data_IF_372213461523
#
_entry.id   IF_372213461523
#
_cell.length_a   1.000
_cell.length_b   1.000
_cell.length_c   1.000
_cell.angle_alpha   90.00
_cell.angle_beta   90.00
_cell.angle_gamma   90.00
#
_symmetry.space_group_name_H-M   'P 1'
#
loop_
_entity.id
_entity.type
_entity.pdbx_description
1 polymer ?
#
# COMPACT_ATOMS: atom_id res chain seq x y z
N UNK A 1 -26.48 -21.17 3.80
CA UNK A 1 -25.57 -20.68 4.89
C UNK A 1 -24.54 -19.57 4.54
N UNK A 2 -24.04 -18.83 5.25
CA UNK A 2 -23.06 -17.95 4.91
C UNK A 2 -21.91 -18.52 5.24
N UNK A 3 -21.07 -18.00 4.44
CA UNK A 3 -19.46 -18.11 4.32
C UNK A 3 -18.92 -17.43 4.92
N UNK A 4 -17.61 -18.13 6.17
CA UNK A 4 -17.40 -17.17 7.03
C UNK A 4 -15.88 -16.79 6.34
N UNK A 5 -15.31 -15.57 7.17
CA UNK A 5 -14.33 -14.82 6.89
C UNK A 5 -13.16 -15.22 7.59
N UNK A 6 -11.73 -15.25 7.11
CA UNK A 6 -10.71 -14.89 8.69
C UNK A 6 -9.50 -14.12 7.45
N UNK A 7 -9.01 -13.58 8.72
CA UNK A 7 -8.07 -12.41 8.09
C UNK A 7 -6.74 -13.00 9.01
N UNK A 8 -5.89 -13.40 7.94
CA UNK A 8 -4.60 -14.23 9.19
C UNK A 8 -3.21 -12.98 8.09
N UNK A 9 -2.45 -13.44 9.53
CA UNK A 9 -1.18 -12.58 9.34
C UNK A 9 -1.36 -11.06 9.95
N UNK A 10 -2.17 -10.70 10.71
CA UNK A 10 -2.53 -9.34 11.54
C UNK A 10 -1.56 -8.89 11.92
N UNK A 11 -0.73 -7.83 12.02
CA UNK A 11 0.69 -7.54 12.77
C UNK A 11 -0.03 -5.96 13.51
N UNK A 12 -0.48 -5.13 12.92
CA UNK A 12 -1.00 -4.31 13.74
C UNK A 12 -2.67 -3.61 14.42
N UNK A 13 -2.86 -3.29 15.83
CA UNK A 13 -3.96 -2.82 15.79
C UNK A 13 -5.12 -2.01 14.79
N UNK A 14 -4.67 -1.22 14.12
CA UNK A 14 -5.36 -0.39 12.93
C UNK A 14 -6.15 -1.85 11.90
N UNK A 15 -5.40 -2.86 11.65
CA UNK A 15 -6.50 -4.03 10.90
C UNK A 15 -7.02 -5.02 11.58
N UNK A 16 -7.05 -4.64 12.87
CA UNK A 16 -7.77 -5.74 13.69
C UNK A 16 -9.59 -4.55 13.50
N UNK A 17 -8.85 -3.57 13.65
CA UNK A 17 -10.42 -2.40 13.90
C UNK A 17 -11.31 -2.63 12.87
N UNK A 18 -10.35 -2.57 11.70
CA UNK A 18 -10.88 -2.37 9.83
C UNK A 18 -11.36 -3.70 9.67
N UNK A 19 -10.81 -5.12 10.25
CA UNK A 19 -11.29 -6.68 9.88
C UNK A 19 -13.08 -6.70 10.35
N UNK A 20 -12.78 -6.04 11.78
CA UNK A 20 -13.51 -6.39 12.99
C UNK A 20 -14.70 -5.15 12.12
N UNK A 21 -14.81 -4.32 11.72
CA UNK A 21 -15.83 -3.23 11.17
C UNK A 21 -16.20 -4.13 10.42
N UNK A 22 -15.99 -4.40 9.05
CA UNK A 22 -15.66 -5.52 8.06
C UNK A 22 -16.67 -6.62 8.67
N UNK A 23 -16.69 -7.06 9.86
CA UNK A 23 -17.57 -8.74 10.29
C UNK A 23 -16.80 -9.78 9.83
N UNK A 24 -15.23 -9.71 10.03
CA UNK A 24 -14.57 -10.72 10.12
C UNK A 24 -15.15 -12.03 11.80
N UNK A 25 -14.97 -13.32 10.97
CA UNK A 25 -14.82 -14.66 12.11
C UNK A 25 -14.53 -15.26 12.74
N UNK A 26 -12.71 -14.94 11.96
CA UNK A 26 -12.19 -15.16 12.77
C UNK A 26 -10.45 -14.36 12.29
N UNK A 27 -9.36 -13.96 13.42
CA UNK A 27 -8.54 -13.32 13.09
C UNK A 27 -6.95 -14.20 13.14
N UNK A 28 -5.97 -13.77 12.32
CA UNK A 28 -4.75 -15.38 12.14
C UNK A 28 -3.81 -14.41 12.99
N UNK A 29 -2.63 -15.16 13.78
CA UNK A 29 -1.72 -14.73 14.44
C UNK A 29 -0.49 -15.92 13.51
N UNK A 30 0.64 -15.23 12.71
CA UNK A 30 1.57 -16.33 12.58
C UNK A 30 2.64 -16.24 13.23
N UNK A 31 2.96 -17.15 14.03
CA UNK A 31 4.10 -18.08 14.91
C UNK A 31 4.69 -18.74 14.22
N UNK A 32 5.43 -18.40 13.43
CA UNK A 32 6.44 -18.31 12.43
C UNK A 32 7.55 -17.79 12.06
N UNK A 33 8.56 -17.61 12.53
CA UNK A 33 9.62 -16.34 12.44
C UNK A 33 9.82 -15.95 10.67
N UNK A 34 10.07 -16.92 10.47
CA UNK A 34 10.94 -16.70 8.70
C UNK A 34 9.82 -15.87 7.94
N UNK A 35 8.44 -16.10 8.63
CA UNK A 35 7.17 -15.32 7.69
C UNK A 35 7.43 -13.89 8.02
N UNK A 36 7.11 -12.95 6.85
CA UNK A 36 7.06 -11.46 7.25
C UNK A 36 5.83 -11.09 7.53
N UNK A 37 5.23 -12.01 8.33
CA UNK A 37 3.98 -11.80 8.69
C UNK A 37 3.86 -12.86 10.31
N UNK A 38 5.06 -12.70 10.80
CA UNK A 38 5.71 -13.21 12.03
C UNK A 38 5.34 -12.37 12.93
N UNK A 39 4.26 -12.89 14.49
CA UNK A 39 4.43 -11.66 15.23
C UNK A 39 5.15 -12.45 16.67
N UNK A 40 5.69 -12.01 17.58
CA UNK A 40 6.44 -12.25 18.88
C UNK A 40 4.99 -12.62 20.00
N UNK A 41 5.20 -13.45 20.98
CA UNK A 41 3.81 -13.72 21.95
C UNK A 41 3.45 -12.19 22.48
N UNK A 42 4.29 -11.41 22.76
CA UNK A 42 4.05 -10.14 23.47
C UNK A 42 2.87 -9.60 22.81
N UNK A 43 3.76 -9.43 21.25
CA UNK A 43 2.88 -8.93 20.25
C UNK A 43 1.02 -8.88 19.93
N UNK A 44 1.28 -10.18 20.02
CA UNK A 44 -0.06 -11.13 20.18
C UNK A 44 -0.71 -11.12 21.13
N UNK A 45 -0.09 -10.97 22.21
CA UNK A 45 -0.88 -10.74 23.25
C UNK A 45 -1.85 -9.24 23.25
N UNK A 46 -0.73 -8.26 23.04
CA UNK A 46 -1.46 -6.81 22.77
C UNK A 46 -2.60 -7.27 21.83
N UNK A 47 -2.17 -7.63 20.97
CA UNK A 47 -3.61 -7.61 19.26
C UNK A 47 -4.16 -8.38 20.14
N UNK A 48 -4.12 -9.39 20.65
CA UNK A 48 -5.34 -10.62 20.96
C UNK A 48 -6.71 -9.49 21.65
N UNK A 49 -6.13 -8.51 22.74
CA UNK A 49 -6.93 -7.56 23.99
C UNK A 49 -7.85 -6.69 23.29
N UNK A 50 -7.40 -6.30 21.53
CA UNK A 50 -8.68 -5.69 20.85
C UNK A 50 -9.86 -6.46 19.88
N UNK A 51 -9.22 -7.74 20.03
CA UNK A 51 -10.27 -8.60 19.55
C UNK A 51 -11.58 -8.65 20.17
N UNK A 52 -12.77 -8.52 19.86
CA UNK A 52 -13.89 -8.70 20.39
C UNK A 52 -14.10 -10.51 20.41
N UNK A 53 -14.80 -11.14 22.08
CA UNK A 53 -14.96 -12.01 22.34
C UNK A 53 -15.75 -13.07 21.55
N UNK A 54 -16.42 -12.32 20.51
CA UNK A 54 -17.02 -13.11 19.17
C UNK A 54 -16.34 -13.85 18.44
N UNK A 55 -15.14 -13.36 17.68
CA UNK A 55 -14.17 -13.05 16.96
C UNK A 55 -13.21 -14.29 17.13
N UNK A 56 -13.38 -15.50 16.86
CA UNK A 56 -12.48 -16.70 16.64
C UNK A 56 -10.70 -16.12 16.62
N UNK A 57 -9.60 -16.24 17.28
CA UNK A 57 -8.03 -16.02 17.12
C UNK A 57 -7.65 -17.36 16.85
N UNK A 58 -7.12 -17.16 15.84
CA UNK A 58 -6.41 -18.68 15.28
C UNK A 58 -4.68 -18.49 15.49
N UNK A 59 -4.20 -19.73 16.15
CA UNK A 59 -2.79 -19.45 15.87
C UNK A 59 -2.02 -20.09 14.93
N UNK A 60 -1.42 -19.74 13.64
CA UNK A 60 -0.62 -20.38 12.41
C UNK A 60 0.41 -21.04 13.65
N UNK A 61 0.99 -21.78 13.33
CA UNK A 61 2.42 -22.94 13.17
C UNK A 61 2.94 -23.46 12.03
N UNK A 62 4.19 -23.41 11.86
CA UNK A 62 5.19 -24.67 11.32
C UNK A 62 6.11 -25.55 11.68
N UNK A 63 5.23 -26.67 11.56
CA UNK A 63 6.32 -27.26 12.52
C UNK A 63 6.67 -27.46 13.68
N UNK A 64 5.97 -26.41 14.67
CA UNK A 64 6.34 -26.12 15.72
C UNK A 64 5.95 -27.82 17.09
N UNK A 65 6.48 -27.84 18.38
CA UNK A 65 6.35 -28.51 19.07
C UNK A 65 5.04 -28.53 19.73
N UNK A 66 4.84 -29.31 20.78
CA UNK A 66 3.54 -29.11 21.42
C UNK A 66 4.08 -28.16 22.87
N UNK A 67 5.42 -28.30 23.11
CA UNK A 67 5.53 -27.19 24.14
C UNK A 67 5.52 -26.02 23.60
N UNK A 68 6.00 -25.71 22.04
CA UNK A 68 5.79 -24.07 21.47
C UNK A 68 4.86 -23.74 21.47
N UNK A 69 3.70 -24.46 21.33
CA UNK A 69 2.09 -24.18 21.21
C UNK A 69 1.77 -23.94 22.38
N UNK A 70 2.25 -24.58 23.43
CA UNK A 70 1.33 -24.25 24.86
C UNK A 70 2.82 -22.71 25.63
N UNK A 71 3.31 -22.54 25.57
CA UNK A 71 4.46 -21.49 25.68
C UNK A 71 3.33 -20.36 25.03
N UNK A 72 2.60 -20.45 23.88
CA UNK A 72 1.85 -19.50 23.12
C UNK A 72 0.68 -19.29 24.13
N UNK A 73 0.20 -20.34 23.87
CA UNK A 73 -1.14 -20.60 24.40
C UNK A 73 -1.34 -19.37 26.35
N UNK A 74 -0.95 -20.28 26.78
CA UNK A 74 -0.18 -19.63 28.18
C UNK A 74 -0.61 -17.94 28.51
N UNK A 75 -0.06 -17.45 27.31
CA UNK A 75 -0.05 -16.14 27.02
C UNK A 75 -1.36 -15.23 26.26
N UNK A 76 -1.58 -15.85 24.86
CA UNK A 76 -2.57 -15.73 23.63
C UNK A 76 -3.32 -16.61 23.75
N UNK A 77 -5.03 -15.37 24.12
CA UNK A 77 -6.12 -16.49 24.18
C UNK A 77 -6.36 -17.38 22.54
N UNK A 78 -5.75 -17.82 22.61
CA UNK A 78 -6.01 -18.69 21.04
C UNK A 78 -7.09 -19.82 21.27
N UNK A 79 -8.22 -20.09 19.86
CA UNK A 79 -9.17 -20.71 19.93
C UNK A 79 -8.80 -21.49 19.44
N UNK A 80 -8.28 -21.80 18.07
CA UNK A 80 -7.85 -22.89 17.18
C UNK A 80 -6.19 -22.98 16.64
N UNK A 81 -5.78 -24.02 16.33
CA UNK A 81 -4.78 -24.27 16.09
C UNK A 81 -4.83 -24.70 14.62
N UNK A 82 -3.65 -23.68 14.02
CA UNK A 82 -3.90 -23.92 12.71
C UNK A 82 -2.30 -24.54 12.25
N UNK A 83 -2.66 -26.19 11.75
CA UNK A 83 -1.22 -26.23 11.25
C UNK A 83 -0.75 -26.14 9.72
N UNK A 84 0.59 -25.45 9.30
CA UNK A 84 0.92 -25.07 7.77
C UNK A 84 2.30 -26.19 7.58
N UNK A 85 2.41 -26.90 8.57
CA UNK A 85 3.75 -27.25 8.41
C UNK A 85 4.08 -28.79 7.65
N UNK A 86 5.05 -29.31 7.59
CA UNK A 86 4.69 -30.79 6.74
C UNK A 86 4.30 -31.72 8.07
N UNK A 87 4.13 -31.71 9.36
CA UNK A 87 3.30 -32.52 10.28
C UNK A 87 2.33 -33.34 9.79
N UNK A 88 2.25 -34.36 10.47
CA UNK A 88 1.21 -35.53 9.57
C UNK A 88 0.17 -35.64 10.44
N UNK A 89 -0.64 -36.06 10.21
CA UNK A 89 -2.26 -35.83 11.05
C UNK A 89 -2.06 -36.54 12.10
N UNK A 90 -1.21 -37.70 12.48
CA UNK A 90 -0.81 -38.51 14.20
C UNK A 90 -0.05 -37.43 14.97
N UNK A 91 0.82 -36.80 14.64
CA UNK A 91 1.66 -35.31 14.87
C UNK A 91 0.33 -34.17 15.09
N UNK A 92 0.14 -33.98 14.41
CA UNK A 92 -1.30 -32.54 14.13
C UNK A 92 -1.81 -33.35 15.60
N UNK A 93 -3.04 -34.52 15.48
CA UNK A 93 -3.81 -35.17 16.70
C UNK A 93 -3.18 -35.00 17.83
N UNK A 94 -1.56 -35.59 18.31
CA UNK A 94 -0.78 -35.47 19.20
C UNK A 94 -0.88 -34.06 20.10
N UNK A 95 -0.24 -33.39 19.55
CA UNK A 95 -0.07 -31.48 19.61
C UNK A 95 -1.72 -31.24 19.91
N UNK A 96 -2.51 -31.43 19.46
CA UNK A 96 -4.20 -30.90 19.71
C UNK A 96 -4.30 -31.13 20.97
N UNK A 97 -4.32 -33.03 20.89
CA UNK A 97 -4.60 -33.55 22.41
C UNK A 97 -4.09 -32.79 23.67
N UNK A 98 -2.59 -33.08 23.46
CA UNK A 98 -1.65 -32.23 24.47
C UNK A 98 -2.23 -30.46 24.96
N UNK A 99 -2.62 -29.85 24.55
CA UNK A 99 -2.86 -28.55 24.55
C UNK A 99 -4.29 -28.04 24.57
N UNK A 100 -5.28 -29.47 24.34
CA UNK A 100 -6.63 -29.28 24.71
C UNK A 100 -7.28 -28.22 23.67
N UNK A 101 -6.65 -28.10 22.19
CA UNK A 101 -7.67 -26.77 21.77
C UNK A 101 -7.81 -27.39 19.68
N UNK A 102 -9.19 -26.97 19.45
CA UNK A 102 -9.40 -27.46 18.35
C UNK A 102 -8.41 -26.84 17.04
N UNK A 103 -8.49 -27.60 16.27
CA UNK A 103 -7.44 -27.62 15.12
C UNK A 103 -8.18 -27.61 13.64
N UNK A 104 -6.75 -27.04 12.57
CA UNK A 104 -7.65 -27.53 11.33
C UNK A 104 -5.73 -27.67 10.18
N UNK A 105 -6.00 -28.22 9.47
CA UNK A 105 -4.47 -28.41 8.77
C UNK A 105 -4.81 -27.72 7.29
N UNK A 106 -3.72 -26.92 6.65
CA UNK A 106 -3.59 -26.36 5.69
C UNK A 106 -2.52 -27.29 4.78
N UNK A 107 -2.98 -27.62 3.73
CA UNK A 107 -2.41 -28.30 2.63
C UNK A 107 -1.93 -27.67 1.36
N UNK A 108 -1.03 -27.81 0.67
CA UNK A 108 -0.52 -26.64 -0.47
C UNK A 108 -1.14 -27.88 -1.50
N UNK A 109 -2.02 -27.25 -2.25
CA UNK A 109 -2.47 -28.11 -4.04
C UNK A 109 -1.50 -27.53 -5.05
N UNK A 110 -0.34 -28.70 -5.48
CA UNK A 110 0.51 -28.80 -6.48
C UNK A 110 -0.54 -29.06 -7.82
N UNK A 111 -0.05 -28.10 -9.23
CA UNK A 111 -1.39 -28.54 -10.07
C UNK A 111 -1.15 -29.47 -10.76
N UNK A 112 -0.37 -30.18 -10.44
CA UNK A 112 -0.15 -31.77 -10.80
C UNK A 112 -0.76 -32.69 -9.95
N UNK A 113 -1.02 -32.63 -8.84
CA UNK A 113 -1.69 -33.24 -7.74
C UNK A 113 -3.32 -33.91 -8.16
N UNK A 114 -3.20 -35.31 -8.11
CA UNK A 114 -4.14 -35.97 -8.41
C UNK A 114 -5.30 -35.68 -7.51
N UNK A 115 -6.65 -35.50 -7.70
CA UNK A 115 -8.11 -35.48 -7.13
C UNK A 115 -8.05 -36.63 -5.93
N UNK A 116 -7.31 -37.93 -6.14
CA UNK A 116 -7.81 -39.10 -5.08
C UNK A 116 -6.44 -38.39 -4.06
N UNK A 117 -5.73 -38.07 -4.21
CA UNK A 117 -4.63 -37.89 -3.61
C UNK A 117 -4.86 -37.13 -2.05
N UNK A 118 -5.24 -36.32 -2.73
CA UNK A 118 -6.08 -34.60 -1.85
C UNK A 118 -7.29 -35.27 -1.23
N UNK A 119 -8.00 -36.32 -1.67
CA UNK A 119 -9.28 -36.50 -0.90
C UNK A 119 -8.66 -37.55 0.47
N UNK A 120 -7.70 -38.82 -0.33
CA UNK A 120 -7.09 -39.60 0.66
C UNK A 120 -6.60 -38.53 1.79
N UNK A 121 -5.64 -37.84 1.51
CA UNK A 121 -4.99 -37.03 2.82
C UNK A 121 -6.16 -36.43 3.34
N UNK A 122 -7.03 -35.39 2.99
CA UNK A 122 -8.24 -34.84 3.86
C UNK A 122 -8.81 -36.01 4.44
N UNK A 123 -9.52 -37.26 3.87
CA UNK A 123 -9.92 -37.95 4.70
C UNK A 123 -8.99 -38.30 6.18
N UNK A 124 -7.35 -38.95 5.88
CA UNK A 124 -6.31 -38.96 7.17
C UNK A 124 -6.86 -37.63 8.28
N UNK A 125 -6.67 -36.68 7.65
CA UNK A 125 -6.83 -35.27 9.14
C UNK A 125 -8.07 -35.44 9.70
N UNK A 126 -8.92 -35.81 9.14
CA UNK A 126 -10.65 -35.56 9.03
C UNK A 126 -10.75 -36.81 10.24
N UNK A 127 -10.13 -38.24 10.21
CA UNK A 127 -10.21 -39.08 10.92
C UNK A 127 -9.43 -38.52 12.47
N UNK A 128 -7.97 -38.10 11.94
CA UNK A 128 -6.86 -37.79 13.33
C UNK A 128 -8.19 -36.53 13.73
N UNK A 129 -9.15 -35.92 13.50
CA UNK A 129 -10.06 -34.97 14.31
C UNK A 129 -9.85 -33.91 13.76
N UNK A 130 -9.07 -33.18 12.60
CA UNK A 130 -8.98 -31.89 12.09
C UNK A 130 -10.45 -31.60 12.01
N UNK A 131 -10.64 -29.89 12.50
CA UNK A 131 -12.19 -29.60 12.39
C UNK A 131 -12.20 -28.70 10.95
N UNK A 132 -11.66 -28.89 10.10
CA UNK A 132 -11.57 -28.24 8.94
C UNK A 132 -10.60 -28.72 7.96
N UNK A 133 -10.25 -28.25 6.73
CA UNK A 133 -9.59 -28.48 6.02
C UNK A 133 -9.30 -27.12 5.03
N UNK A 134 -7.86 -26.78 5.19
CA UNK A 134 -7.43 -25.30 4.25
C UNK A 134 -6.66 -25.87 3.17
N UNK A 135 -7.00 -25.27 2.33
CA UNK A 135 -6.38 -25.52 0.72
C UNK A 135 -5.92 -24.02 0.25
N UNK A 136 -4.45 -24.53 0.49
CA UNK A 136 -3.59 -23.18 -0.06
C UNK A 136 -2.99 -23.82 -1.59
N UNK A 137 -3.25 -22.53 -2.49
CA UNK A 137 -2.54 -22.66 -3.59
C UNK A 137 -1.34 -22.44 -3.72
N UNK A 138 -0.79 -23.93 -4.70
CA UNK A 138 0.94 -23.78 -4.77
C UNK A 138 1.56 -22.98 -5.33
N UNK A 139 2.72 -22.23 -4.98
CA UNK A 139 3.38 -21.70 -5.23
C UNK A 139 5.28 -22.47 -5.23
N UNK A 140 6.39 -22.28 -6.53
CA UNK A 140 7.24 -23.11 -6.01
C UNK A 140 8.62 -22.19 -5.30
N UNK A 141 8.60 -21.67 -4.56
CA UNK A 141 9.34 -19.82 -3.57
C UNK A 141 8.94 -20.11 -2.24
N UNK A 142 7.78 -19.93 -2.46
CA UNK A 142 6.69 -19.29 -1.20
C UNK A 142 5.91 -20.06 -0.20
N UNK A 143 6.28 -20.71 0.78
CA UNK A 143 5.06 -20.94 1.74
C UNK A 143 3.56 -19.48 1.91
N UNK A 144 2.92 -19.63 0.95
CA UNK A 144 1.71 -19.04 0.80
C UNK A 144 1.91 -17.51 0.16
N UNK A 145 0.48 -16.77 -0.96
CA UNK A 145 0.31 -15.81 -0.68
C UNK A 145 0.50 -15.23 -2.10
N UNK A 146 0.13 -15.80 -3.60
CA UNK A 146 0.20 -15.33 -4.97
C UNK A 146 -0.10 -15.18 -6.10
N UNK A 147 -1.74 -15.09 -5.94
CA UNK A 147 -2.70 -14.78 -6.79
C UNK A 147 -2.96 -15.53 -7.88
N UNK A 148 -2.70 -16.77 -8.16
CA UNK A 148 -2.69 -18.29 -9.11
C UNK A 148 -3.94 -18.56 -8.46
N UNK A 149 -5.11 -18.63 -9.60
CA UNK A 149 -6.70 -18.91 -9.06
C UNK A 149 -6.73 -20.25 -10.06
N UNK A 150 -7.02 -21.30 -8.55
CA UNK A 150 -6.69 -23.42 -9.21
C UNK A 150 -8.19 -22.90 -10.07
N UNK A 151 -8.18 -24.48 -10.33
CA UNK A 151 -9.43 -24.83 -11.50
C UNK A 151 -10.24 -25.70 -9.92
N UNK A 152 -10.98 -24.40 -9.28
CA UNK A 152 -12.08 -25.21 -8.35
C UNK A 152 -13.15 -25.78 -8.68
N UNK A 153 -13.61 -25.93 -9.99
CA UNK A 153 -14.35 -26.97 -11.01
C UNK A 153 -14.20 -28.59 -10.72
N UNK A 154 -13.12 -29.09 -10.23
CA UNK A 154 -12.84 -29.85 -10.19
C UNK A 154 -12.84 -30.55 -8.50
N UNK A 155 -13.22 -30.16 -7.94
CA UNK A 155 -13.01 -30.40 -6.51
C UNK A 155 -14.22 -31.34 -5.89
N UNK A 156 -14.46 -32.39 -5.37
CA UNK A 156 -15.50 -33.34 -4.47
C UNK A 156 -15.99 -32.75 -3.88
N UNK A 157 -17.61 -33.07 -3.34
CA UNK A 157 -18.11 -32.58 -2.37
C UNK A 157 -17.29 -33.35 -1.13
N UNK A 158 -16.88 -32.67 -0.36
CA UNK A 158 -16.41 -33.13 0.96
C UNK A 158 -17.26 -32.91 2.35
N UNK A 159 -17.23 -34.11 3.43
CA UNK A 159 -18.23 -34.49 4.89
C UNK A 159 -16.78 -33.75 5.71
N UNK A 160 -16.44 -32.73 5.28
CA UNK A 160 -15.53 -31.86 6.34
C UNK A 160 -15.58 -30.31 5.72
N UNK A 161 -15.60 -29.12 6.66
CA UNK A 161 -15.38 -27.53 6.52
C UNK A 161 -14.38 -27.25 5.44
N UNK A 162 -14.44 -27.04 4.78
CA UNK A 162 -13.29 -26.15 3.43
C UNK A 162 -13.35 -24.96 3.77
N UNK A 163 -12.00 -24.69 4.20
CA UNK A 163 -11.12 -23.20 4.00
C UNK A 163 -10.84 -23.08 2.85
N UNK A 164 -10.94 -21.98 2.32
CA UNK A 164 -10.05 -21.73 0.94
C UNK A 164 -9.19 -20.96 1.01
N UNK A 165 -7.79 -20.93 0.47
CA UNK A 165 -7.17 -19.92 0.84
C UNK A 165 -5.98 -19.63 -0.57
N UNK A 166 -5.12 -18.52 -0.42
CA UNK A 166 -4.06 -18.37 -1.82
C UNK A 166 -4.68 -17.74 -2.74
N UNK A 167 -3.88 -16.29 -3.26
CA UNK A 167 -4.08 -15.52 -3.92
C UNK A 167 -5.91 -15.15 -4.05
N UNK A 168 -6.89 -15.49 -2.87
CA UNK A 168 -8.38 -14.30 -2.73
C UNK A 168 -8.10 -12.95 -2.87
N UNK A 169 -8.85 -12.18 -3.47
CA UNK A 169 -9.29 -10.96 -3.24
C UNK A 169 -10.74 -10.61 -4.03
N UNK A 170 -11.08 -9.49 -3.80
CA UNK A 170 -12.32 -8.92 -4.28
C UNK A 170 -13.18 -9.21 -5.78
N UNK A 171 -11.73 -9.36 -6.45
CA UNK A 171 -12.19 -9.77 -7.88
C UNK A 171 -12.69 -10.72 -7.87
N UNK A 172 -11.59 -11.83 -7.21
CA UNK A 172 -12.00 -13.59 -7.59
C UNK A 172 -12.86 -14.36 -6.20
N UNK A 173 -12.31 -13.51 -5.17
CA UNK A 173 -13.49 -14.51 -4.14
C UNK A 173 -14.84 -15.04 -4.08
N UNK A 174 -15.66 -14.11 -4.56
CA UNK A 174 -16.61 -14.78 -5.01
C UNK A 174 -17.20 -16.20 -5.74
N UNK A 175 -16.40 -15.84 -6.39
CA UNK A 175 -16.23 -16.92 -7.75
C UNK A 175 -15.30 -17.98 -7.18
N UNK A 176 -14.65 -18.16 -6.40
CA UNK A 176 -13.62 -18.90 -5.67
C UNK A 176 -15.58 -19.98 -5.02
N UNK A 177 -15.75 -18.69 -4.31
CA UNK A 177 -17.00 -19.66 -2.95
C UNK A 177 -18.03 -20.14 -3.77
N UNK A 178 -18.23 -19.55 -4.63
CA UNK A 178 -19.67 -20.26 -6.03
C UNK A 178 -19.03 -21.73 -6.07
N UNK A 179 -17.97 -21.80 -6.29
CA UNK A 179 -17.64 -23.10 -7.00
C UNK A 179 -17.43 -24.17 -6.13
N UNK A 180 -17.18 -23.50 -5.19
CA UNK A 180 -15.98 -24.72 -3.85
C UNK A 180 -17.49 -25.08 -3.04
N UNK A 181 -18.30 -24.10 -3.12
CA UNK A 181 -19.51 -24.29 -1.85
C UNK A 181 -18.36 -24.21 -0.60
N UNK A 182 -17.34 -23.34 -0.30
CA UNK A 182 -16.89 -23.41 0.94
C UNK A 182 -17.66 -22.43 2.09
N UNK A 183 -16.98 -23.45 3.55
CA UNK A 183 -17.47 -22.85 4.90
C UNK A 183 -17.11 -21.81 4.91
N UNK A 184 -15.30 -21.43 4.71
CA UNK A 184 -14.75 -20.21 5.04
C UNK A 184 -13.76 -20.02 3.66
N UNK A 185 -13.66 -18.77 3.64
CA UNK A 185 -12.15 -17.90 3.32
C UNK A 185 -10.94 -17.44 4.18
N UNK A 186 -10.13 -17.74 4.14
CA UNK A 186 -8.78 -17.33 4.81
C UNK A 186 -8.15 -16.51 3.58
N UNK A 187 -8.01 -15.41 3.77
CA UNK A 187 -7.06 -13.72 2.90
C UNK A 187 -5.95 -13.48 3.68
N UNK A 188 -5.87 -12.88 3.26
CA UNK A 188 -4.20 -12.17 4.01
C UNK A 188 -3.48 -10.96 2.14
N UNK A 189 -2.72 -10.93 1.57
CA UNK A 189 -2.15 -10.13 0.93
C UNK A 189 -3.36 -9.35 -0.15
N UNK A 190 -3.86 -10.40 -0.50
CA UNK A 190 -5.04 -10.20 -1.40
C UNK A 190 -6.32 -8.73 -0.91
N UNK A 191 -6.37 -8.64 0.00
CA UNK A 191 -6.68 -7.39 0.69
C UNK A 191 -5.82 -6.47 1.79
N UNK A 192 -4.98 -6.71 1.67
CA UNK A 192 -4.35 -5.95 2.17
C UNK A 192 -3.69 -4.54 1.37
N UNK A 193 -3.56 -3.29 2.02
CA UNK A 193 -3.85 -1.63 0.90
C UNK A 193 -2.45 -1.00 1.89
N UNK A 194 -2.00 -2.05 2.53
CA UNK A 194 -0.69 -0.94 2.94
C UNK A 194 0.69 -1.56 2.88
N UNK A 195 2.34 -0.41 2.95
CA UNK A 195 3.37 -0.93 2.43
C UNK A 195 3.92 -1.60 3.44
N UNK A 196 5.01 -2.46 3.03
CA UNK A 196 5.75 -3.36 3.65
C UNK A 196 7.36 -2.20 4.24
N UNK A 197 8.55 -2.55 5.02
CA UNK A 197 8.79 -1.90 5.65
C UNK A 197 10.17 -1.25 4.62
N UNK A 198 10.36 -1.77 3.44
CA UNK A 198 10.73 -1.34 2.43
C UNK A 198 10.36 -0.78 1.69
N UNK A 199 8.98 -0.31 1.47
CA UNK A 199 8.21 0.83 0.86
C UNK A 199 7.73 0.08 -0.17
N UNK A 200 7.36 -1.42 -0.36
CA UNK A 200 6.59 -2.16 -1.53
C UNK A 200 5.16 -1.94 -1.15
N UNK A 201 4.27 -2.01 -2.31
CA UNK A 201 2.80 -2.81 -2.54
C UNK A 201 2.75 -4.09 -3.13
N UNK A 202 3.28 -4.97 -2.34
CA UNK A 202 2.84 -6.41 -3.04
C UNK A 202 4.47 -6.31 -4.01
N UNK A 203 4.29 -6.53 -5.37
CA UNK A 203 5.51 -6.66 -6.00
C UNK A 203 6.13 -4.81 -6.76
N UNK A 204 4.87 -4.53 -6.11
CA UNK A 204 5.11 -3.01 -6.80
C UNK A 204 5.58 -1.86 -5.86
N UNK A 205 6.69 -0.69 -5.80
CA UNK A 205 7.56 -0.04 -4.92
C UNK A 205 8.76 0.16 -4.56
N UNK A 206 9.06 -0.02 -3.33
CA UNK A 206 10.67 -0.63 -3.46
C UNK A 206 11.52 1.14 -3.78
N UNK A 207 12.87 0.72 -2.94
CA UNK A 207 13.96 1.83 -3.00
C UNK A 207 14.58 0.78 -4.02
N UNK A 208 14.72 1.99 -5.81
CA UNK A 208 15.30 1.51 -6.74
C UNK A 208 16.29 2.84 -6.81
N UNK A 209 17.24 3.27 -6.27
CA UNK A 209 18.08 4.73 -6.87
C UNK A 209 19.58 3.76 -6.38
N UNK A 210 20.32 5.31 -7.38
CA UNK A 210 21.61 4.86 -6.86
C UNK A 210 21.99 5.35 -5.10
N UNK A 211 22.95 4.33 -4.59
CA UNK A 211 23.68 4.36 -3.44
C UNK A 211 23.98 6.34 -3.05
N UNK A 212 24.01 7.02 -3.89
CA UNK A 212 24.52 8.16 -3.78
C UNK A 212 23.17 8.77 -3.46
N UNK A 213 22.28 8.70 -3.85
CA UNK A 213 20.68 8.92 -3.51
C UNK A 213 19.97 8.44 -2.42
N UNK A 214 21.01 7.43 -1.51
CA UNK A 214 20.00 6.89 -0.95
C UNK A 214 20.19 7.56 0.64
N UNK A 215 20.76 8.46 1.10
CA UNK A 215 21.38 8.94 1.97
C UNK A 215 20.12 10.65 2.37
N UNK A 216 20.08 10.98 1.01
CA UNK A 216 19.19 12.53 0.58
C UNK A 216 17.44 11.60 0.33
N UNK A 217 17.32 10.56 0.66
CA UNK A 217 16.04 9.98 0.59
C UNK A 217 15.72 9.47 2.26
N UNK A 218 16.72 8.98 3.10
CA UNK A 218 16.77 8.79 4.40
C UNK A 218 16.39 10.17 5.23
N UNK A 219 17.48 11.24 5.22
CA UNK A 219 17.34 12.54 5.57
C UNK A 219 15.76 13.05 5.21
N UNK A 220 15.47 13.03 4.21
CA UNK A 220 14.19 13.45 3.91
C UNK A 220 13.27 12.70 4.50
N UNK A 221 12.76 11.32 4.49
CA UNK A 221 12.08 10.15 5.38
C UNK A 221 12.29 10.69 6.81
N UNK A 222 13.20 10.54 7.46
CA UNK A 222 13.20 11.30 9.09
C UNK A 222 12.34 12.77 9.23
N UNK A 223 13.07 13.64 8.39
CA UNK A 223 12.36 15.13 8.36
C UNK A 223 10.96 15.12 8.14
N UNK A 224 10.21 14.08 7.49
CA UNK A 224 8.84 13.79 6.97
C UNK A 224 8.18 13.10 8.05
N UNK A 225 8.80 12.06 8.96
CA UNK A 225 7.79 11.44 10.05
C UNK A 225 8.22 12.53 10.81
N UNK A 226 9.09 13.53 11.37
CA UNK A 226 9.23 14.21 12.54
C UNK A 226 8.38 15.57 12.14
N UNK A 227 7.76 16.14 10.89
CA UNK A 227 7.25 16.97 10.34
C UNK A 227 5.78 16.80 10.29
N UNK A 228 5.17 15.85 10.04
CA UNK A 228 4.13 14.98 9.36
C UNK A 228 2.98 15.72 10.71
N UNK A 229 3.56 15.41 11.89
CA UNK A 229 2.08 15.71 13.32
C UNK A 229 2.99 16.91 13.94
N UNK A 230 4.07 17.47 13.99
CA UNK A 230 4.35 19.02 14.03
C UNK A 230 3.41 19.74 14.14
N UNK A 231 3.04 20.77 14.74
CA UNK A 231 2.24 21.68 14.76
C UNK A 231 2.51 22.92 14.49
N UNK A 232 3.42 23.36 14.40
CA UNK A 232 3.68 24.72 13.73
C UNK A 232 3.64 24.29 12.26
N UNK A 233 4.86 23.41 11.93
CA UNK A 233 4.56 22.42 10.19
C UNK A 233 2.79 23.03 9.48
N UNK A 234 2.48 22.20 10.56
CA UNK A 234 0.89 21.94 10.41
C UNK A 234 -0.01 23.47 9.69
N UNK A 235 0.10 24.64 10.88
CA UNK A 235 -0.35 25.68 11.21
C UNK A 235 -0.29 26.76 9.74
N UNK A 236 1.49 26.13 9.37
CA UNK A 236 2.10 27.15 8.21
C UNK A 236 1.64 26.76 7.19
N UNK A 237 1.72 25.15 6.79
CA UNK A 237 0.78 24.68 6.09
C UNK A 237 -0.70 24.69 5.23
N UNK A 238 -1.34 24.81 6.67
CA UNK A 238 -2.96 25.40 6.01
C UNK A 238 -3.30 26.68 6.46
N UNK A 239 -2.35 27.12 6.78
CA UNK A 239 -2.32 28.87 6.67
C UNK A 239 -1.98 28.90 5.35
N UNK A 240 -0.88 28.72 4.55
CA UNK A 240 -0.77 28.31 2.74
C UNK A 240 -1.90 27.68 2.32
N UNK A 241 -2.68 26.86 2.68
CA UNK A 241 -3.66 26.58 2.10
C UNK A 241 -5.04 27.49 1.95
N UNK A 242 -5.26 27.80 2.80
CA UNK A 242 -6.70 28.50 2.88
C UNK A 242 -6.12 30.28 2.52
N UNK A 243 -4.93 30.65 2.87
CA UNK A 243 -4.98 31.98 2.47
C UNK A 243 -4.15 32.24 1.11
N UNK A 244 -3.35 31.53 0.66
CA UNK A 244 -2.10 31.58 -0.44
C UNK A 244 -3.29 30.83 -1.61
N UNK A 245 -3.34 29.81 -1.26
CA UNK A 245 -4.06 29.20 -2.63
C UNK A 245 -5.53 28.85 -3.15
N UNK A 246 -6.03 29.08 -1.60
CA UNK A 246 -7.48 29.34 -1.49
C UNK A 246 -8.51 28.85 -1.39
N UNK A 247 -7.68 27.34 -0.47
CA UNK A 247 -8.58 26.61 -0.01
C UNK A 247 -9.69 26.39 0.96
N UNK A 248 -11.17 25.70 0.89
CA UNK A 248 -11.38 24.45 0.34
C UNK A 248 -11.82 25.04 -0.66
N UNK A 249 -11.45 23.93 -2.01
CA UNK A 249 -12.33 24.43 -3.30
C UNK A 249 -13.42 23.87 -3.40
N UNK A 250 -14.50 24.49 -3.94
CA UNK A 250 -16.08 24.28 -4.00
C UNK A 250 -16.01 22.96 -4.89
N UNK A 251 -17.00 22.64 -4.12
CA UNK A 251 -17.76 21.39 -4.44
C UNK A 251 -18.84 21.65 -6.19
N UNK A 252 -18.98 21.73 -6.97
CA UNK A 252 -20.15 22.52 -7.91
C UNK A 252 -20.43 21.35 -9.07
N UNK A 253 -22.04 21.58 -8.90
CA UNK A 253 -23.16 20.57 -9.43
C UNK A 253 -23.26 20.92 -10.24
N UNK A 254 -22.30 20.42 -11.57
CA UNK A 254 -22.78 19.86 -13.13
C UNK A 254 -24.28 19.79 -13.31
N UNK A 255 -25.29 20.48 -13.35
CA UNK A 255 -26.94 20.27 -13.46
C UNK A 255 -26.70 20.14 -15.03
N UNK A 256 -26.30 20.83 -16.18
CA UNK A 256 -26.50 20.64 -17.44
C UNK A 256 -25.81 19.25 -18.12
N UNK A 257 -24.44 18.70 -17.43
CA UNK A 257 -24.22 17.58 -17.62
C UNK A 257 -24.77 16.74 -17.38
N UNK A 258 -25.19 16.51 -15.80
CA UNK A 258 -26.47 15.45 -15.25
C UNK A 258 -27.19 15.12 -15.97
N UNK A 259 -28.05 16.15 -16.11
CA UNK A 259 -29.49 16.19 -17.28
C UNK A 259 -29.17 15.49 -18.59
N UNK A 260 -28.48 16.19 -19.27
CA UNK A 260 -27.57 15.12 -20.80
C UNK A 260 -26.82 13.86 -20.46
N UNK A 261 -26.61 13.08 -19.47
CA UNK A 261 -26.04 12.38 -19.19
C UNK A 261 -27.46 11.36 -18.70
N UNK A 262 -28.45 11.83 -18.41
CA UNK A 262 -29.57 11.25 -17.65
C UNK A 262 -29.39 9.91 -16.62
N UNK A 263 -28.34 10.00 -15.85
CA UNK A 263 -28.53 8.81 -14.78
C UNK A 263 -27.57 9.92 -14.00
N UNK A 264 -26.54 9.24 -13.54
CA UNK A 264 -26.16 9.76 -12.37
C UNK A 264 -25.79 11.53 -12.19
N UNK A 265 -25.62 11.92 -11.00
CA UNK A 265 -25.71 12.97 -10.75
C UNK A 265 -23.98 13.77 -10.75
N UNK A 266 -23.58 14.65 -11.88
CA UNK A 266 -22.25 15.01 -11.96
C UNK A 266 -21.78 16.14 -10.93
N UNK A 267 -20.87 16.06 -9.90
CA UNK A 267 -20.14 17.15 -8.97
C UNK A 267 -18.48 16.97 -9.62
N UNK A 268 -18.11 18.45 -9.95
CA UNK A 268 -17.16 19.21 -10.35
C UNK A 268 -16.01 19.77 -8.96
N UNK A 269 -15.47 18.74 -8.71
CA UNK A 269 -14.12 19.29 -7.62
C UNK A 269 -13.28 20.64 -7.99
N UNK A 270 -13.38 21.65 -8.07
CA UNK A 270 -12.74 22.81 -8.34
C UNK A 270 -11.53 23.09 -8.19
N UNK A 271 -10.40 22.28 -8.22
CA UNK A 271 -8.93 22.54 -7.96
C UNK A 271 -8.62 23.19 -9.25
N UNK A 272 -9.25 23.35 -10.69
CA UNK A 272 -9.13 25.04 -11.86
C UNK A 272 -9.15 26.18 -10.82
N UNK A 273 -9.54 26.30 -9.50
CA UNK A 273 -9.51 27.30 -8.83
C UNK A 273 -8.83 27.78 -8.08
N UNK A 274 -7.98 26.63 -7.13
CA UNK A 274 -7.04 26.85 -6.87
C UNK A 274 -5.92 27.75 -7.25
N UNK A 275 -5.51 28.76 -6.99
CA UNK A 275 -3.80 29.62 -6.84
C UNK A 275 -3.05 28.60 -7.73
N UNK A 276 -2.86 28.96 -9.05
CA UNK A 276 -1.66 28.60 -10.09
C UNK A 276 -2.81 27.80 -10.94
N UNK A 277 -3.96 27.61 -10.76
CA UNK A 277 -5.03 26.90 -11.61
C UNK A 277 -5.19 25.69 -11.81
N UNK A 278 -4.21 24.55 -10.77
CA UNK A 278 -4.30 23.36 -10.71
C UNK A 278 -4.06 22.72 -9.30
N UNK A 279 -4.62 21.31 -9.10
CA UNK A 279 -4.13 20.81 -7.83
C UNK A 279 -2.74 20.79 -7.48
N UNK A 280 -2.01 20.99 -8.03
CA UNK A 280 -0.25 20.98 -8.53
C UNK A 280 0.41 21.96 -7.16
N UNK A 281 -0.52 23.09 -6.73
CA UNK A 281 0.07 23.91 -5.66
C UNK A 281 0.28 23.30 -4.48
N UNK A 282 -0.95 22.48 -4.23
CA UNK A 282 -1.07 21.84 -2.60
C UNK A 282 0.21 21.02 -2.45
N UNK A 283 0.87 20.42 -3.57
CA UNK A 283 1.63 19.08 -3.22
C UNK A 283 3.10 19.90 -3.16
N UNK A 284 3.39 21.45 -4.21
CA UNK A 284 4.55 21.99 -4.01
C UNK A 284 4.75 23.05 -2.35
N UNK A 285 3.68 23.45 -2.07
CA UNK A 285 3.44 24.37 -0.89
C UNK A 285 4.46 23.43 0.37
N UNK A 286 3.84 22.13 0.58
CA UNK A 286 3.98 21.54 1.14
C UNK A 286 5.70 21.01 0.94
N UNK A 287 6.19 20.37 -0.03
CA UNK A 287 7.39 20.13 0.17
C UNK A 287 8.14 21.42 0.03
N UNK A 288 7.81 22.55 -0.71
CA UNK A 288 8.91 23.48 -0.65
C UNK A 288 9.12 24.31 1.37
N UNK A 289 8.27 23.99 2.05
CA UNK A 289 8.12 24.51 3.04
C UNK A 289 9.00 23.56 3.96
N UNK A 290 8.87 22.14 4.11
CA UNK A 290 9.97 21.16 4.16
C UNK A 290 11.22 21.87 4.08
N UNK A 291 11.26 22.14 2.78
CA UNK A 291 12.93 22.88 2.03
C UNK A 291 13.22 24.02 2.64
N UNK A 292 12.03 24.68 3.24
CA UNK A 292 12.48 25.61 3.90
C UNK A 292 13.23 25.57 5.29
N UNK A 293 12.67 24.76 5.73
CA UNK A 293 12.39 24.20 7.32
C UNK A 293 13.93 23.56 7.40
N UNK A 294 14.19 22.84 6.42
CA UNK A 294 15.58 21.91 6.35
C UNK A 294 16.79 23.04 6.01
N UNK A 295 16.92 24.31 6.02
CA UNK A 295 17.85 25.43 5.70
C UNK A 295 18.33 25.09 4.42
N UNK A 296 17.28 24.48 3.41
CA UNK A 296 17.51 24.49 1.50
C UNK A 296 17.32 25.72 1.18
N UNK A 297 18.32 26.27 0.26
CA UNK A 297 18.04 27.62 -0.28
C UNK A 297 17.73 27.64 -1.66
N UNK A 298 17.42 26.33 -2.51
CA UNK A 298 17.57 26.16 -3.72
C UNK A 298 16.42 24.89 -3.84
N UNK A 299 15.26 25.25 -4.70
CA UNK A 299 14.38 24.23 -5.07
C UNK A 299 14.91 23.66 -6.44
N UNK A 300 14.77 22.69 -6.91
CA UNK A 300 14.52 22.15 -8.52
C UNK A 300 13.61 21.05 -8.88
N UNK A 301 12.89 21.42 -9.50
CA UNK A 301 11.35 20.51 -9.81
C UNK A 301 11.33 20.24 -12.16
N UNK A 302 10.96 18.95 -12.04
CA UNK A 302 11.29 19.02 -13.30
C UNK A 302 9.73 19.30 -13.98
N UNK A 303 9.06 19.59 -15.28
CA UNK A 303 7.98 19.66 -15.99
C UNK A 303 7.54 19.55 -17.27
N UNK A 304 6.41 19.28 -17.68
CA UNK A 304 6.75 18.65 -19.29
C UNK A 304 5.65 20.14 -19.60
N UNK A 305 4.27 19.45 -19.41
CA UNK A 305 2.91 20.56 -19.71
C UNK A 305 3.00 22.13 -19.31
N UNK A 306 3.96 22.35 -17.90
CA UNK A 306 4.65 23.59 -17.31
C UNK A 306 3.98 23.74 -15.95
N UNK A 307 2.55 23.28 -15.95
CA UNK A 307 1.69 23.44 -14.68
C UNK A 307 2.46 23.11 -13.49
N UNK A 308 3.60 22.16 -13.49
CA UNK A 308 4.29 21.83 -11.93
C UNK A 308 5.47 22.70 -11.62
N UNK A 309 6.24 23.14 -12.83
CA UNK A 309 7.16 24.37 -13.14
C UNK A 309 6.78 25.42 -12.35
N UNK A 310 5.40 26.03 -12.86
CA UNK A 310 4.71 27.38 -12.60
C UNK A 310 4.18 27.08 -10.90
N UNK A 311 3.75 26.07 -10.42
CA UNK A 311 3.49 25.93 -9.10
C UNK A 311 4.59 26.06 -8.01
N UNK A 312 5.64 25.11 -8.76
CA UNK A 312 6.78 25.41 -7.68
C UNK A 312 7.42 26.97 -7.63
N UNK A 313 7.75 27.24 -8.87
CA UNK A 313 8.00 28.10 -9.11
C UNK A 313 7.20 29.79 -8.00
N UNK A 314 5.89 29.75 -8.14
CA UNK A 314 5.25 30.50 -7.36
C UNK A 314 5.86 30.46 -5.66
N UNK A 315 5.72 28.82 -5.38
CA UNK A 315 5.98 29.18 -4.17
C UNK A 315 7.43 29.03 -3.56
N UNK A 316 8.35 28.71 -4.77
CA UNK A 316 9.90 29.50 -4.52
C UNK A 316 9.91 30.89 -4.10
N UNK A 317 9.22 31.66 -4.99
CA UNK A 317 8.85 33.40 -4.86
C UNK A 317 8.34 33.99 -3.76
N UNK A 318 7.20 33.15 -3.22
CA UNK A 318 6.86 32.90 -2.14
C UNK A 318 7.52 33.06 -0.26
N UNK A 319 8.18 31.95 -0.55
CA UNK A 319 9.18 31.54 0.33
C UNK A 319 10.51 31.89 0.15
N UNK A 320 10.82 32.65 -0.87
CA UNK A 320 11.99 33.22 -0.92
C UNK A 320 13.40 32.06 -1.68
N UNK A 321 12.91 31.24 -2.25
CA UNK A 321 13.65 30.27 -2.26
C UNK A 321 14.58 30.40 -3.92
N UNK A 322 15.74 30.18 -4.31
CA UNK A 322 16.00 29.84 -5.49
C UNK A 322 15.36 28.30 -6.49
N UNK A 323 14.83 29.18 -7.80
CA UNK A 323 13.67 27.97 -7.90
C UNK A 323 14.65 27.80 -9.77
N UNK A 324 14.87 26.41 -10.05
CA UNK A 324 14.94 25.95 -10.88
C UNK A 324 14.15 24.83 -11.70
N UNK A 325 13.72 24.60 -12.76
CA UNK A 325 12.70 23.63 -13.50
C UNK A 325 13.50 23.30 -14.85
N UNK A 326 13.70 22.52 -14.39
CA UNK A 326 13.93 21.49 -15.51
C UNK A 326 13.03 21.10 -16.69
N UNK A 327 13.38 21.49 -18.05
CA UNK A 327 11.84 21.08 -18.65
C UNK A 327 12.59 20.80 -20.23
N UNK A 328 11.76 20.04 -20.65
CA UNK A 328 11.89 19.25 -22.14
C UNK A 328 12.57 20.27 -23.37
N UNK A 329 13.16 20.55 -24.16
CA UNK A 329 13.54 21.67 -25.21
C UNK A 329 12.42 21.60 -25.95
N UNK A 330 11.65 20.48 -26.56
CA UNK A 330 10.73 20.86 -27.17
C UNK A 330 9.36 21.06 -26.29
N UNK A 331 9.16 21.15 -25.03
CA UNK A 331 7.86 21.20 -24.03
C UNK A 331 8.22 22.57 -23.79
N UNK A 332 9.46 22.89 -23.90
CA UNK A 332 9.83 24.96 -23.69
C UNK A 332 8.95 25.13 -25.34
N UNK A 333 9.53 25.12 -26.21
CA UNK A 333 9.27 25.62 -27.42
C UNK A 333 7.05 25.71 -27.50
N UNK A 334 6.33 24.33 -27.32
CA UNK A 334 5.11 24.46 -27.34
C UNK A 334 4.63 24.74 -25.66
N UNK A 335 5.33 25.22 -25.03
CA UNK A 335 4.32 25.53 -23.80
C UNK A 335 5.12 26.97 -23.24
N UNK A 336 5.34 27.99 -24.60
CA UNK A 336 5.75 29.07 -24.11
C UNK A 336 5.27 29.69 -22.87
N UNK A 337 3.98 30.08 -22.76
CA UNK A 337 3.34 30.98 -21.67
C UNK A 337 3.78 30.55 -20.18
N UNK A 338 3.69 29.15 -20.50
CA UNK A 338 3.97 28.62 -18.75
C UNK A 338 5.53 28.95 -18.30
N UNK A 339 6.08 28.79 -19.62
CA UNK A 339 7.97 28.98 -19.57
C UNK A 339 7.86 30.76 -19.32
N UNK A 340 6.99 31.82 -19.70
CA UNK A 340 7.53 32.81 -19.83
C UNK A 340 6.60 32.76 -17.90
N UNK A 341 5.39 32.82 -17.71
CA UNK A 341 5.31 32.67 -16.02
C UNK A 341 6.24 32.16 -15.39
N UNK A 342 7.08 31.26 -15.52
CA UNK A 342 8.01 31.03 -14.87
C UNK A 342 8.94 31.72 -14.63
N UNK A 343 9.61 32.53 -15.39
CA UNK A 343 10.57 33.29 -15.34
C UNK A 343 10.07 34.54 -15.02
N UNK A 344 9.09 35.28 -14.94
CA UNK A 344 8.08 36.40 -14.57
C UNK A 344 8.22 36.20 -12.65
N UNK A 345 7.91 34.98 -12.33
CA UNK A 345 8.34 34.38 -11.19
C UNK A 345 9.80 34.19 -10.66
N UNK A 346 10.28 34.38 -11.17
CA UNK A 346 12.06 34.50 -11.08
C UNK A 346 12.79 33.22 -10.76
N UNK A 347 12.62 32.38 -11.52
CA UNK A 347 12.66 31.31 -11.51
C UNK A 347 13.03 30.76 -12.78
N UNK A 348 14.63 29.92 -13.15
CA UNK A 348 15.89 29.86 -13.85
C UNK A 348 14.53 28.25 -14.60
N UNK A 349 14.58 28.17 -15.82
CA UNK A 349 13.83 27.18 -17.03
C UNK A 349 15.22 26.78 -17.45
N UNK A 350 15.58 25.69 -17.39
CA UNK A 350 16.66 25.25 -18.45
C UNK A 350 16.01 24.58 -19.56
N UNK A 351 16.22 24.27 -20.18
CA UNK A 351 15.85 23.58 -21.38
C UNK A 351 16.63 21.79 -21.51
N UNK A 352 15.92 21.15 -21.39
CA UNK A 352 16.84 19.21 -21.87
C UNK A 352 16.81 19.54 -23.37
N UNK A 353 18.37 19.31 -23.26
CA UNK A 353 18.25 18.91 -25.21
C UNK A 353 18.66 17.43 -25.71
N UNK A 354 18.53 16.90 -24.15
CA UNK A 354 18.89 15.25 -24.03
C UNK A 354 17.75 14.16 -24.20
N UNK A 355 18.10 13.31 -25.13
CA UNK A 355 17.23 12.52 -25.19
C UNK A 355 15.93 12.84 -26.34
N UNK A 356 14.74 12.55 -25.92
CA UNK A 356 13.44 12.62 -26.44
C UNK A 356 13.04 14.06 -26.32
N UNK A 357 13.86 14.98 -25.43
CA UNK A 357 13.67 16.28 -25.31
C UNK A 357 12.10 16.56 -24.47
N UNK A 358 11.48 15.38 -23.96
CA UNK A 358 10.48 15.47 -22.95
C UNK A 358 10.80 15.64 -21.57
N UNK A 359 9.54 15.85 -21.14
CA UNK A 359 9.26 15.10 -19.30
C UNK A 359 10.23 14.22 -18.95
N UNK A 360 10.60 13.12 -19.37
CA UNK A 360 11.45 11.70 -19.15
C UNK A 360 13.05 12.11 -19.21
N UNK A 361 13.28 12.96 -20.04
CA UNK A 361 14.86 13.62 -19.84
C UNK A 361 14.63 14.22 -18.94
N UNK A 362 14.06 15.46 -19.02
CA UNK A 362 14.00 16.50 -17.98
C UNK A 362 13.91 15.97 -16.25
N UNK A 363 13.09 15.26 -16.14
CA UNK A 363 13.34 14.43 -14.50
C UNK A 363 14.73 13.87 -14.19
N UNK A 364 15.35 13.38 -15.43
CA UNK A 364 16.73 13.00 -15.39
C UNK A 364 17.78 13.69 -15.21
N UNK A 365 17.52 14.62 -15.38
CA UNK A 365 18.57 15.99 -15.47
C UNK A 365 18.25 16.47 -13.92
N UNK A 366 16.90 16.88 -13.61
CA UNK A 366 17.13 16.78 -12.11
C UNK A 366 17.15 16.30 -11.55
N UNK A 367 17.31 15.08 -11.23
CA UNK A 367 18.01 14.10 -10.37
C UNK A 367 19.05 14.32 -10.34
N UNK A 368 20.08 14.22 -11.74
CA UNK A 368 21.63 14.88 -11.79
C UNK A 368 21.71 15.64 -10.51
N UNK A 369 21.23 17.04 -11.17
CA UNK A 369 21.40 17.88 -10.13
C UNK A 369 21.35 18.31 -8.89
N UNK A 370 20.26 17.31 -8.43
CA UNK A 370 20.22 16.67 -7.10
C UNK A 370 20.98 15.92 -6.41
N UNK A 371 21.44 14.61 -7.30
CA UNK A 371 23.12 13.81 -6.49
C UNK A 371 24.16 15.23 -6.23
N UNK A 372 24.40 16.24 -7.51
CA UNK A 372 25.15 16.79 -7.56
C UNK A 372 25.54 17.36 -6.42
N UNK A 373 24.27 18.34 -5.75
CA UNK A 373 23.90 19.36 -4.74
C UNK A 373 23.20 19.22 -3.54
N UNK A 374 23.12 17.56 -3.39
CA UNK A 374 21.64 17.62 -2.41
C UNK A 374 21.66 17.93 -1.49
N UNK A 375 23.51 18.64 -0.73
CA UNK A 375 22.99 19.19 0.59
C UNK A 375 22.81 20.50 0.45
N UNK A 376 22.80 21.24 -0.95
CA UNK A 376 22.00 23.15 -1.45
C UNK A 376 20.18 22.71 -1.63
N UNK A 377 20.38 21.63 -2.73
CA UNK A 377 19.13 21.19 -3.43
C UNK A 377 18.36 20.91 -2.18
N UNK A 378 16.55 20.81 -3.09
CA UNK A 378 15.54 20.15 -2.48
C UNK A 378 14.97 20.14 -3.85
N UNK A 379 14.49 18.68 -4.17
CA UNK A 379 13.92 18.26 -5.19
C UNK A 379 12.38 17.95 -5.04
N UNK A 380 11.30 19.21 -5.55
CA UNK A 380 10.05 19.04 -5.55
C UNK A 380 9.75 18.16 -6.82
N UNK A 381 9.04 16.89 -6.56
CA UNK A 381 8.38 16.01 -7.36
C UNK A 381 7.29 16.20 -7.49
N UNK A 382 6.93 16.38 -8.80
CA UNK A 382 5.58 16.46 -9.40
C UNK A 382 4.77 14.85 -8.81
N UNK A 383 3.44 14.99 -8.17
CA UNK A 383 2.48 14.12 -8.40
C UNK A 383 2.18 12.79 -9.65
N UNK A 384 2.54 13.43 -11.03
CA UNK A 384 2.48 12.59 -12.01
C UNK A 384 3.17 11.63 -12.29
N UNK A 385 4.05 11.28 -12.01
CA UNK A 385 4.70 10.20 -11.52
C UNK A 385 3.91 9.24 -11.06
N UNK A 386 3.20 9.03 -10.22
CA UNK A 386 2.50 8.12 -9.46
C UNK A 386 1.30 7.82 -10.75
N UNK A 387 0.97 7.95 -11.78
CA UNK A 387 -0.50 7.40 -12.57
C UNK A 387 -0.19 5.55 -12.80
N UNK A 388 -0.22 4.84 -12.10
CA UNK A 388 -0.50 3.64 -12.40
C UNK A 388 -0.67 3.12 -13.98
N UNK A 389 -1.07 4.06 -14.74
CA UNK A 389 -1.95 3.33 -16.05
C UNK A 389 -0.31 2.89 -17.47
N UNK A 390 0.79 3.34 -16.73
CA UNK A 390 1.83 3.14 -17.48
C UNK A 390 2.70 2.11 -17.26
N UNK A 391 2.50 1.41 -15.84
CA UNK A 391 3.56 0.94 -15.85
C UNK A 391 3.56 -0.50 -16.01
N UNK A 392 3.02 -0.88 -17.07
CA UNK A 392 2.74 -2.05 -17.77
C UNK A 392 3.92 -2.68 -18.95
N UNK A 393 4.54 -1.44 -19.71
CA UNK A 393 5.73 -1.03 -20.60
C UNK A 393 7.13 -0.64 -20.55
N UNK A 394 7.64 -0.81 -19.22
CA UNK A 394 8.52 -0.34 -19.03
C UNK A 394 9.47 -1.35 -18.12
N UNK A 395 10.17 -2.29 -18.69
CA UNK A 395 10.45 -3.74 -17.71
C UNK A 395 12.02 -3.32 -17.51
N UNK A 396 12.37 -1.71 -17.81
CA UNK A 396 14.15 -1.35 -17.26
C UNK A 396 13.14 0.35 -17.26
N UNK A 397 14.18 0.15 -15.56
CA UNK A 397 14.48 1.86 -15.19
C UNK A 397 13.17 1.93 -13.77
N UNK A 398 13.30 1.37 -12.90
CA UNK A 398 11.91 1.68 -12.03
C UNK A 398 11.90 2.73 -10.34
N UNK A 399 13.25 3.20 -10.88
CA UNK A 399 13.99 4.47 -10.23
C UNK A 399 12.90 5.36 -8.72
N UNK A 400 11.70 5.49 -9.88
CA UNK A 400 11.33 6.85 -9.34
C UNK A 400 10.23 6.95 -8.03
N UNK A 401 9.38 5.69 -8.14
CA UNK A 401 8.18 5.31 -7.44
C UNK A 401 8.22 6.00 -5.73
N UNK A 402 9.02 5.58 -5.34
CA UNK A 402 9.69 5.93 -3.65
C UNK A 402 9.40 7.00 -3.25
N UNK A 403 10.66 7.81 -3.63
CA UNK A 403 10.66 8.91 -4.20
C UNK A 403 9.37 10.11 -3.94
N UNK A 404 8.45 9.76 -5.54
CA UNK A 404 7.23 10.23 -5.15
C UNK A 404 6.23 10.56 -4.49
N UNK A 405 5.79 8.73 -3.61
CA UNK A 405 4.94 8.21 -2.69
C UNK A 405 4.91 8.79 -1.17
N UNK A 406 6.72 8.78 -0.88
CA UNK A 406 6.60 9.63 0.26
C UNK A 406 6.77 11.09 0.04
N UNK A 407 7.26 11.89 -0.24
CA UNK A 407 6.84 13.43 -1.07
C UNK A 407 4.94 13.65 -0.98
N UNK A 408 4.49 13.13 -1.75
CA UNK A 408 3.16 13.00 -2.21
C UNK A 408 2.06 12.65 -1.11
N UNK A 409 2.29 11.39 -0.51
CA UNK A 409 1.10 11.15 0.36
C UNK A 409 1.56 12.46 2.02
N UNK A 410 3.00 12.51 2.14
CA UNK A 410 2.75 13.69 3.19
C UNK A 410 1.98 14.59 3.32
N UNK A 411 1.33 15.15 2.09
CA UNK A 411 0.61 16.21 1.46
C UNK A 411 -0.93 15.46 1.61
N UNK A 412 -0.84 14.52 0.84
CA UNK A 412 -2.17 13.87 0.26
C UNK A 412 -2.99 13.42 1.58
N UNK A 413 -2.13 12.99 2.73
CA UNK A 413 -2.89 12.45 3.63
C UNK A 413 -3.48 13.94 4.63
N UNK A 414 -3.02 15.00 4.33
CA UNK A 414 -3.25 15.98 4.97
C UNK A 414 -4.46 16.77 4.63
N UNK A 415 -4.17 16.65 3.14
CA UNK A 415 -5.76 17.11 2.22
C UNK A 415 -6.91 16.46 2.35
N UNK A 416 -6.68 14.83 2.90
CA UNK A 416 -8.21 14.47 2.94
C UNK A 416 -8.57 14.89 4.45
N UNK A 417 -7.98 14.84 5.43
CA UNK A 417 -7.78 15.49 6.87
C UNK A 417 -9.32 17.13 6.78
N UNK A 418 -8.90 17.25 5.77
CA UNK A 418 -9.91 18.84 5.92
C UNK A 418 -10.53 18.70 5.33
N UNK A 419 -11.12 17.77 3.93
CA UNK A 419 -11.92 17.88 3.42
C UNK A 419 -13.52 17.13 3.97
N UNK A 420 -13.34 16.11 5.21
CA UNK A 420 -14.12 15.06 6.08
C UNK A 420 -14.93 16.23 7.18
N UNK A 421 -14.57 17.28 7.63
CA UNK A 421 -14.83 17.73 8.66
C UNK A 421 -15.33 19.22 8.81
N UNK A 422 -15.93 19.30 7.39
CA UNK A 422 -16.62 20.42 7.71
C UNK A 422 -18.22 20.17 7.26
#
# INVERSE_FOLDING_TARGET
MRTRAKICGITRPQDIQAAVQAGVDAIGFVFYEPSPRYVTIELAQQLAQLIPPYINIVGLFVNASAQDIAQVLEQVPLDIIQFHGDETAQQCQQIAQYNKRRWYKAIQIKPDAKNSDIITTIQQYQQAGASAMLLDAWHPELKGGTGHSFDWSQFPKLDIALILAGGLNPENIEDAIQTTQAYAVDVSGGVESAKDQNGHFGIHGGRFVSETLMAALEDLEKLYFRMKDDAQFLAEFDRDLAYYVGRPSPLYYAERWSKELGGAQIYLKREDLNHTGSHKVNNTIGQALLAKLSGKKRIIAETGAGQHGVATATIAARLGLECVVFMGAEDVKRQAMNVYRMRLLGATVVPVESGSKTLKDAMNEAMRDWVHIHIRNWYVISSRLLDVKHVNKFKSKQVVYQMLWLHVSAVVQMQWACSIHS
#
